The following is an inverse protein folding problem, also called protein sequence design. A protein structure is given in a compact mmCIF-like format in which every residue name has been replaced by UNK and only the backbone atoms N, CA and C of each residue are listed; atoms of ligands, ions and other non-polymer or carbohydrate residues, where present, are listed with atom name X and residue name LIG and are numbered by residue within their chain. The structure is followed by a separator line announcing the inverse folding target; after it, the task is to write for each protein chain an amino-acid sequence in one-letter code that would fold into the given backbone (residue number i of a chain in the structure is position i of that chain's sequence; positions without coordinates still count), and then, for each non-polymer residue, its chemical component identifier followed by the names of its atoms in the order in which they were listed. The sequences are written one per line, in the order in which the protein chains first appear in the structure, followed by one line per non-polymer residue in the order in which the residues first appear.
data_IF_099067514155
#
_entry.id   IF_099067514155
#
_cell.length_a   1.000
_cell.length_b   1.000
_cell.length_c   1.000
_cell.angle_alpha   90.00
_cell.angle_beta   90.00
_cell.angle_gamma   90.00
#
_symmetry.space_group_name_H-M   'P 1'
#
loop_
_entity.id
_entity.type
_entity.pdbx_description
1 polymer ?
#
# COMPACT_ATOMS: atom_id res chain seq x y z
N UNK A 1 30.33 -40.90 39.56
CA UNK A 1 28.75 -40.91 39.87
C UNK A 1 28.19 -39.96 39.14
N UNK A 2 28.06 -40.48 37.75
CA UNK A 2 27.49 -39.59 37.06
C UNK A 2 25.36 -40.28 36.87
N UNK A 3 24.93 -39.59 37.36
CA UNK A 3 23.61 -39.41 37.52
C UNK A 3 22.38 -38.33 36.62
N UNK A 4 22.53 -38.03 35.59
CA UNK A 4 21.66 -36.98 35.17
C UNK A 4 21.20 -37.81 33.74
N UNK A 5 20.40 -38.20 34.13
CA UNK A 5 19.78 -39.20 32.44
C UNK A 5 18.07 -38.51 32.79
N UNK A 6 17.56 -38.37 32.00
CA UNK A 6 15.95 -39.09 31.40
C UNK A 6 15.19 -37.69 31.96
N UNK A 7 15.27 -36.64 31.14
CA UNK A 7 13.69 -35.92 30.75
C UNK A 7 13.09 -36.68 30.25
N UNK A 8 11.87 -37.18 31.01
CA UNK A 8 10.82 -38.04 30.33
C UNK A 8 10.53 -38.02 29.16
N UNK A 9 10.32 -38.99 28.19
CA UNK A 9 10.42 -38.94 26.59
C UNK A 9 9.00 -38.17 26.29
N UNK A 10 7.79 -38.97 27.27
CA UNK A 10 6.12 -38.25 27.77
C UNK A 10 6.31 -36.68 27.29
N UNK A 11 7.27 -35.65 28.43
CA UNK A 11 7.35 -34.02 28.40
C UNK A 11 7.98 -33.93 27.12
N UNK A 12 8.91 -34.39 26.47
CA UNK A 12 9.57 -34.13 25.63
C UNK A 12 9.28 -33.74 24.57
N UNK A 13 7.66 -35.10 24.40
CA UNK A 13 7.10 -35.03 23.43
C UNK A 13 5.74 -33.91 23.28
N UNK A 14 5.08 -33.55 24.22
CA UNK A 14 4.55 -32.41 24.47
C UNK A 14 4.99 -30.95 24.16
N UNK A 15 5.85 -30.75 24.57
CA UNK A 15 6.55 -29.65 24.26
C UNK A 15 7.30 -29.49 22.88
N UNK A 16 7.35 -30.25 22.26
CA UNK A 16 7.55 -30.71 20.83
C UNK A 16 6.64 -30.11 20.34
N UNK A 17 5.07 -31.07 20.65
CA UNK A 17 3.58 -30.57 20.03
C UNK A 17 2.92 -29.14 20.24
N UNK A 18 3.56 -28.51 21.58
CA UNK A 18 3.06 -27.25 21.58
C UNK A 18 3.99 -26.04 21.02
N UNK A 19 5.01 -26.25 20.70
CA UNK A 19 6.28 -25.33 19.90
C UNK A 19 6.05 -25.82 18.52
N UNK A 20 5.57 -27.05 17.99
CA UNK A 20 4.89 -26.83 16.80
C UNK A 20 3.33 -26.50 16.40
N UNK A 21 2.48 -25.84 17.55
CA UNK A 21 1.44 -25.36 17.24
C UNK A 21 1.52 -24.09 17.12
N UNK A 22 2.60 -23.64 18.28
CA UNK A 22 2.98 -22.14 17.84
C UNK A 22 3.59 -21.72 16.67
N UNK A 23 4.54 -22.57 16.26
CA UNK A 23 4.82 -21.84 14.84
C UNK A 23 4.56 -22.04 13.71
N UNK A 24 3.16 -22.88 13.58
CA UNK A 24 1.93 -22.99 12.96
C UNK A 24 1.09 -22.00 12.76
N UNK A 25 0.72 -21.51 13.98
CA UNK A 25 0.15 -20.21 14.28
C UNK A 25 0.50 -18.92 13.99
N UNK A 26 2.03 -18.53 13.95
CA UNK A 26 2.93 -18.11 13.67
C UNK A 26 2.89 -17.75 11.97
N UNK A 27 3.15 -18.43 11.12
CA UNK A 27 2.90 -18.50 9.84
C UNK A 27 1.35 -18.04 9.22
N UNK A 28 0.80 -17.99 9.98
CA UNK A 28 -0.84 -17.42 9.78
C UNK A 28 -0.87 -16.09 9.92
N UNK A 29 -0.09 -15.80 10.10
CA UNK A 29 -0.03 -13.91 10.85
C UNK A 29 0.20 -13.04 9.09
N UNK A 30 1.05 -13.79 8.55
CA UNK A 30 1.80 -13.36 7.75
C UNK A 30 1.00 -13.06 6.39
N UNK A 31 0.18 -12.42 6.55
CA UNK A 31 -0.31 -11.74 5.45
C UNK A 31 0.36 -10.19 4.86
N UNK A 32 1.18 -10.39 3.76
CA UNK A 32 1.65 -9.15 2.79
C UNK A 32 0.67 -8.66 1.57
N UNK A 33 -0.19 -7.76 1.86
CA UNK A 33 -0.82 -7.28 0.73
C UNK A 33 0.00 -6.90 -0.41
N UNK A 34 -0.22 -7.74 -1.41
CA UNK A 34 0.53 -6.85 -3.23
C UNK A 34 -0.50 -5.90 -3.53
N UNK A 35 0.07 -4.80 -4.10
CA UNK A 35 -0.47 -4.59 -5.66
C UNK A 35 -0.44 -5.09 -6.28
N UNK A 36 -1.44 -4.76 -6.96
CA UNK A 36 -1.68 -5.50 -8.54
C UNK A 36 -1.28 -4.59 -9.55
N UNK A 37 -0.69 -3.27 -9.75
CA UNK A 37 -0.02 -1.82 -10.57
C UNK A 37 1.37 -1.92 -9.40
N UNK A 38 2.48 -1.91 -10.18
CA UNK A 38 3.60 -1.27 -9.70
C UNK A 38 3.37 0.11 -9.35
N UNK A 39 4.26 0.30 -7.71
CA UNK A 39 4.37 1.38 -6.93
C UNK A 39 4.75 2.59 -8.36
N UNK A 40 5.31 2.87 -9.09
CA UNK A 40 5.97 3.86 -9.94
C UNK A 40 4.79 4.06 -11.18
N UNK A 41 3.78 3.52 -11.57
CA UNK A 41 2.86 3.49 -12.16
C UNK A 41 1.76 4.05 -11.11
N UNK A 42 1.32 3.56 -10.33
CA UNK A 42 0.66 4.35 -9.28
C UNK A 42 0.93 5.60 -9.16
N UNK A 43 1.61 6.04 -8.75
CA UNK A 43 2.42 7.31 -8.25
C UNK A 43 2.12 8.15 -9.70
N UNK A 44 1.89 7.67 -10.71
CA UNK A 44 1.70 8.39 -12.24
C UNK A 44 0.42 8.21 -12.35
N UNK A 45 -0.12 7.43 -12.11
CA UNK A 45 -1.81 7.85 -12.05
C UNK A 45 -2.33 8.58 -11.27
N UNK A 46 -1.86 8.59 -9.89
CA UNK A 46 -2.43 9.03 -8.91
C UNK A 46 -2.06 10.96 -8.92
N UNK A 47 -0.57 11.32 -9.66
CA UNK A 47 -0.42 12.19 -10.22
C UNK A 47 -1.28 13.09 -11.30
N UNK A 48 -1.49 11.79 -12.73
CA UNK A 48 -2.20 12.51 -13.48
C UNK A 48 -3.64 12.69 -13.26
N UNK A 49 -4.72 11.84 -11.63
CA UNK A 49 -5.83 11.95 -11.45
C UNK A 49 -5.77 13.70 -10.65
N UNK A 50 -4.86 13.97 -10.09
CA UNK A 50 -4.16 15.03 -9.08
C UNK A 50 -4.37 16.26 -10.41
N UNK A 51 -4.13 16.30 -11.59
CA UNK A 51 -3.83 17.16 -12.41
C UNK A 51 -5.59 17.49 -13.50
N UNK A 52 -5.91 16.12 -13.31
CA UNK A 52 -6.95 16.29 -13.72
C UNK A 52 -8.47 17.05 -12.92
N UNK A 53 -8.11 17.04 -11.45
CA UNK A 53 -8.66 17.20 -10.72
C UNK A 53 -8.29 18.78 -11.00
N UNK A 54 -7.52 19.18 -10.54
CA UNK A 54 -7.02 20.58 -11.32
C UNK A 54 -7.79 21.17 -12.17
N UNK A 55 -7.50 20.73 -13.10
CA UNK A 55 -8.17 20.85 -14.94
C UNK A 55 -9.33 21.14 -14.12
N UNK A 56 -10.05 20.78 -13.13
CA UNK A 56 -11.42 21.20 -13.76
C UNK A 56 -12.05 22.23 -13.37
N UNK A 57 -10.91 22.73 -12.93
CA UNK A 57 -11.28 24.48 -12.12
C UNK A 57 -11.65 25.38 -13.62
N UNK A 58 -11.29 24.98 -15.23
CA UNK A 58 -11.40 25.53 -15.94
C UNK A 58 -12.81 25.54 -16.38
N UNK A 59 -13.54 24.52 -16.02
CA UNK A 59 -15.14 23.99 -16.65
C UNK A 59 -16.12 24.67 -15.54
N UNK A 60 -17.04 24.92 -16.27
CA UNK A 60 -18.32 25.31 -15.89
C UNK A 60 -19.12 24.16 -14.74
N UNK A 61 -19.39 24.30 -13.25
CA UNK A 61 -19.44 23.45 -12.30
C UNK A 61 -20.23 22.16 -13.19
N UNK A 62 -21.33 22.63 -13.51
CA UNK A 62 -22.25 21.47 -14.41
C UNK A 62 -22.11 20.72 -15.09
N UNK A 63 -20.35 20.61 -15.71
CA UNK A 63 -19.99 19.90 -16.76
C UNK A 63 -18.84 19.11 -15.76
N UNK A 64 -18.15 19.63 -14.97
CA UNK A 64 -17.37 18.83 -14.29
C UNK A 64 -17.23 17.65 -13.65
N UNK A 65 -18.58 16.88 -13.85
CA UNK A 65 -18.58 15.14 -13.07
C UNK A 65 -18.25 14.91 -14.73
N UNK A 66 -18.92 15.13 -16.06
CA UNK A 66 -18.86 14.99 -17.20
C UNK A 66 -17.48 14.69 -17.41
N UNK A 67 -16.65 15.65 -17.73
CA UNK A 67 -15.35 16.24 -17.96
C UNK A 67 -14.10 15.28 -17.05
N UNK A 68 -14.55 14.97 -15.73
CA UNK A 68 -13.90 14.26 -15.05
C UNK A 68 -13.83 13.06 -15.24
N UNK A 69 -15.60 12.36 -15.66
CA UNK A 69 -15.22 11.20 -16.22
C UNK A 69 -14.48 10.92 -17.61
N UNK A 70 -14.23 11.84 -18.20
CA UNK A 70 -13.66 11.46 -19.78
C UNK A 70 -12.02 11.26 -19.48
N UNK A 71 -11.62 12.53 -18.40
CA UNK A 71 -10.14 12.40 -17.96
C UNK A 71 -10.03 11.20 -17.10
N UNK A 72 -10.90 10.57 -16.38
CA UNK A 72 -10.40 9.38 -15.78
C UNK A 72 -10.37 8.05 -16.15
N UNK A 73 -12.08 8.23 -17.53
CA UNK A 73 -11.33 7.02 -18.46
C UNK A 73 -9.94 6.93 -19.44
N UNK A 74 -9.91 8.35 -19.69
CA UNK A 74 -8.37 8.60 -20.38
C UNK A 74 -6.78 8.21 -19.42
N UNK A 75 -7.08 8.43 -18.42
CA UNK A 75 -6.03 8.29 -17.79
C UNK A 75 -6.09 6.59 -17.32
N UNK A 76 -6.84 5.57 -17.41
CA UNK A 76 -7.08 4.26 -17.30
C UNK A 76 -6.21 3.71 -18.63
N UNK A 77 -6.82 4.36 -20.07
CA UNK A 77 -6.59 4.15 -21.01
C UNK A 77 -4.70 4.44 -21.46
N UNK A 78 -4.50 5.42 -21.08
CA UNK A 78 -3.12 5.90 -20.90
C UNK A 78 -2.20 4.82 -20.00
N UNK A 79 -2.25 4.29 -19.17
CA UNK A 79 -1.83 3.43 -17.77
C UNK A 79 -1.75 1.93 -18.58
N UNK A 80 -2.87 1.44 -19.13
CA UNK A 80 -3.06 0.19 -19.25
C UNK A 80 -3.77 -0.43 -18.12
N UNK A 81 -4.45 0.25 -16.96
CA UNK A 81 -4.81 -0.18 -15.80
C UNK A 81 -6.36 0.08 -15.77
N UNK A 82 -7.38 -1.43 -15.43
CA UNK A 82 -8.75 -1.34 -15.06
C UNK A 82 -8.88 -0.63 -14.10
N UNK A 83 -10.15 0.16 -13.93
CA UNK A 83 -10.83 0.81 -12.80
C UNK A 83 -10.48 -0.13 -11.36
N UNK A 84 -10.60 -1.33 -12.12
CA UNK A 84 -10.98 -2.32 -10.35
C UNK A 84 -9.59 -3.05 -10.08
N UNK A 85 -8.42 -2.81 -11.15
CA UNK A 85 -7.33 -2.76 -10.43
C UNK A 85 -6.21 -1.58 -9.78
N UNK A 86 -6.90 -0.30 -10.20
CA UNK A 86 -6.26 0.68 -9.28
C UNK A 86 -7.06 0.89 -8.24
N UNK A 87 -8.72 0.62 -7.82
CA UNK A 87 -9.54 0.92 -7.16
C UNK A 87 -8.90 -0.20 -5.83
N UNK A 88 -8.67 -1.49 -6.46
CA UNK A 88 -7.25 -2.33 -5.21
C UNK A 88 -6.63 -2.18 -4.81
N UNK A 89 -5.65 -1.63 -5.32
CA UNK A 89 -4.31 -0.60 -5.42
C UNK A 89 -4.62 0.29 -4.16
N UNK A 90 -5.55 1.53 -3.92
CA UNK A 90 -5.53 1.99 -3.19
C UNK A 90 -6.24 1.55 -1.92
N UNK A 91 -6.98 0.75 -1.80
CA UNK A 91 -7.71 -0.07 -0.78
C UNK A 91 -6.33 -0.98 -0.07
N UNK A 92 -5.25 -1.47 -0.44
CA UNK A 92 -4.38 -1.75 0.10
C UNK A 92 -3.06 -1.10 0.98
N UNK A 93 -3.32 0.80 -0.26
CA UNK A 93 -2.57 1.66 0.13
C UNK A 93 -3.35 2.08 1.53
N UNK A 94 -4.38 2.56 1.33
CA UNK A 94 -5.55 2.79 2.86
C UNK A 94 -4.35 2.06 3.79
N UNK A 95 -4.50 0.85 3.79
CA UNK A 95 -4.22 -0.21 5.27
C UNK A 95 -3.01 0.01 5.65
N UNK A 96 -1.92 0.68 4.80
CA UNK A 96 -1.00 1.61 5.48
C UNK A 96 -0.41 2.52 5.41
N UNK A 97 -0.71 3.63 6.31
CA UNK A 97 -0.74 5.04 5.99
C UNK A 97 0.37 5.27 6.03
N UNK A 98 1.80 4.94 6.40
CA UNK A 98 3.11 5.16 6.22
C UNK A 98 3.39 5.00 4.61
N UNK A 99 3.12 3.68 4.35
CA UNK A 99 3.30 3.42 2.75
C UNK A 99 2.50 4.81 1.85
N UNK A 100 1.01 4.93 2.07
CA UNK A 100 0.24 5.98 1.31
C UNK A 100 0.98 7.39 1.39
N UNK A 101 1.53 7.85 2.79
CA UNK A 101 2.50 9.01 3.06
C UNK A 101 3.32 8.69 2.00
N UNK A 102 4.28 7.93 1.60
CA UNK A 102 5.57 7.83 0.63
C UNK A 102 5.03 7.84 -0.62
N UNK A 103 4.19 7.42 -0.80
CA UNK A 103 2.98 7.91 -2.10
C UNK A 103 2.43 9.09 -2.62
N UNK A 104 2.38 9.71 -1.58
CA UNK A 104 2.11 10.96 -1.81
C UNK A 104 2.84 11.71 -2.01
N UNK A 105 4.37 11.59 -1.10
CA UNK A 105 5.24 12.31 -1.36
C UNK A 105 5.84 12.60 -2.19
N UNK A 106 5.71 10.85 -3.47
CA UNK A 106 6.77 11.22 -4.52
C UNK A 106 5.99 11.85 -5.59
N UNK A 107 4.12 11.70 -5.23
CA UNK A 107 3.47 12.57 -6.00
C UNK A 107 3.47 14.18 -5.72
N UNK A 108 3.54 14.33 -4.86
CA UNK A 108 3.96 16.03 -4.43
C UNK A 108 4.92 16.51 -5.20
N UNK A 109 6.13 15.50 -5.13
CA UNK A 109 7.50 15.94 -5.86
C UNK A 109 7.35 15.88 -7.37
N UNK A 110 6.61 14.96 -7.89
CA UNK A 110 6.23 15.53 -9.40
C UNK A 110 5.35 16.64 -10.09
N UNK A 111 4.06 16.90 -9.04
CA UNK A 111 3.66 18.10 -9.33
C UNK A 111 4.23 19.67 -9.04
N UNK A 112 4.96 19.44 -8.07
CA UNK A 112 5.79 20.55 -7.45
C UNK A 112 7.31 20.35 -7.09
N UNK A 113 8.16 20.32 -8.51
CA UNK A 113 9.53 19.53 -8.19
C UNK A 113 10.36 20.67 -6.97
N UNK A 114 10.13 22.12 -7.21
CA UNK A 114 10.79 23.07 -6.48
C UNK A 114 10.16 23.66 -5.10
N UNK A 115 9.23 23.09 -4.65
CA UNK A 115 9.29 23.08 -3.38
C UNK A 115 10.25 22.02 -2.16
N UNK A 116 10.96 22.74 -1.94
CA UNK A 116 12.24 22.16 -0.98
C UNK A 116 11.19 21.27 0.25
N UNK A 117 10.88 20.26 0.50
CA UNK A 117 9.85 19.55 0.90
C UNK A 117 10.43 19.35 2.67
N UNK A 118 10.25 20.44 4.15
CA UNK A 118 10.56 20.64 5.07
C UNK A 118 10.69 19.20 5.42
N UNK A 119 12.25 18.84 6.05
CA UNK A 119 12.56 17.11 6.60
C UNK A 119 11.16 17.43 7.99
N UNK A 120 10.08 16.05 7.39
CA UNK A 120 9.79 15.18 8.39
C UNK A 120 10.87 15.62 9.49
N UNK A 121 10.29 16.43 10.45
CA UNK A 121 11.02 16.82 11.91
C UNK A 121 10.12 15.86 12.46
N UNK A 122 11.21 14.53 12.78
CA UNK A 122 11.41 13.82 14.03
C UNK A 122 9.78 13.66 14.95
N UNK A 123 9.18 12.40 14.95
CA UNK A 123 8.57 12.13 15.86
C UNK A 123 9.47 11.92 17.07
N UNK A 124 9.03 12.73 18.49
CA UNK A 124 9.65 13.30 19.49
C UNK A 124 8.37 12.51 20.79
#
# INVERSE_FOLDING_TARGET
MILLNYLSPFMMIKSAVYLLLFIVTAVLWSCESKFKNDEEKLVEMITDFHIAKAALDRYPPNERDSVYKVFTDQIFKIHGVTKSSFEYDILQLEKDPKNYQLILDKVTSKIAPNEENPPNETAQ
#
